data_IF_104361483055
#
_entry.id   IF_104361483055
#
_cell.length_a   1.000
_cell.length_b   1.000
_cell.length_c   1.000
_cell.angle_alpha   90.00
_cell.angle_beta   90.00
_cell.angle_gamma   90.00
#
_symmetry.space_group_name_H-M   'P 1'
#
loop_
_entity.id
_entity.type
_entity.pdbx_description
1 polymer ?
#
# COMPACT_ATOMS: atom_id res chain seq x y z
N UNK A 1 -20.94 28.73 11.61
CA UNK A 1 -19.63 29.25 12.09
C UNK A 1 -18.11 28.71 11.30
N UNK A 2 -17.73 29.40 10.59
CA UNK A 2 -16.19 28.71 9.84
C UNK A 2 -15.33 28.64 10.91
N UNK A 3 -15.07 27.11 10.64
CA UNK A 3 -13.55 26.66 11.55
C UNK A 3 -12.36 26.80 10.24
N UNK A 4 -10.98 27.63 10.61
CA UNK A 4 -9.91 27.60 10.19
C UNK A 4 -9.08 26.29 10.46
N UNK A 5 -8.57 25.40 9.38
CA UNK A 5 -7.98 24.11 9.74
C UNK A 5 -6.71 24.39 10.01
N UNK A 6 -5.90 23.74 11.13
CA UNK A 6 -4.45 23.91 11.40
C UNK A 6 -3.48 23.93 10.35
N UNK A 7 -3.89 23.08 9.11
CA UNK A 7 -2.82 23.10 8.01
C UNK A 7 -2.92 24.24 7.27
N UNK A 8 -3.97 24.87 7.39
CA UNK A 8 -3.97 26.65 6.64
C UNK A 8 -3.20 27.48 7.37
N UNK A 9 -3.27 27.43 8.79
CA UNK A 9 -2.00 28.14 10.28
C UNK A 9 -0.47 27.74 9.66
N UNK A 10 -0.58 26.68 9.46
CA UNK A 10 1.47 26.37 9.23
C UNK A 10 1.17 26.50 7.80
N UNK A 11 0.76 26.54 7.05
CA UNK A 11 0.89 27.29 5.66
C UNK A 11 1.20 28.84 5.38
N UNK A 12 -0.01 29.41 5.94
CA UNK A 12 0.12 30.64 5.47
C UNK A 12 -0.12 31.53 6.98
N UNK A 13 0.75 31.27 7.81
CA UNK A 13 0.73 32.04 9.23
C UNK A 13 0.65 33.44 9.33
N UNK A 14 1.04 34.17 7.95
CA UNK A 14 1.24 35.99 8.28
C UNK A 14 -0.07 36.35 8.04
N UNK A 15 -0.99 35.50 7.50
CA UNK A 15 -2.57 35.85 7.42
C UNK A 15 -3.29 35.69 8.56
N UNK A 16 -2.87 34.91 9.52
CA UNK A 16 -3.42 34.59 10.53
C UNK A 16 -3.13 35.40 12.09
N UNK A 17 -1.89 35.36 12.03
CA UNK A 17 -1.22 36.21 13.05
C UNK A 17 -1.84 37.14 13.44
N UNK A 18 -1.97 38.06 14.83
CA UNK A 18 -3.07 38.96 14.94
C UNK A 18 -4.43 38.78 14.93
N UNK A 19 -4.96 38.11 14.61
CA UNK A 19 -6.45 37.86 13.96
C UNK A 19 -7.13 36.72 15.18
N UNK A 20 -8.52 37.38 15.60
CA UNK A 20 -9.66 36.36 15.97
C UNK A 20 -9.61 35.34 15.27
N UNK A 21 -9.22 33.75 15.19
CA UNK A 21 -9.35 32.52 14.86
C UNK A 21 -10.59 31.86 15.09
N UNK A 22 -11.38 30.55 14.97
CA UNK A 22 -12.28 29.47 15.33
C UNK A 22 -11.28 28.40 14.94
N UNK A 23 -11.04 27.01 15.84
CA UNK A 23 -10.66 25.77 15.52
C UNK A 23 -11.57 24.97 16.24
N UNK A 24 -11.53 23.94 15.04
CA UNK A 24 -12.00 22.83 16.09
C UNK A 24 -11.09 21.73 16.17
N UNK A 25 -11.03 20.17 16.93
CA UNK A 25 -10.32 19.47 17.00
C UNK A 25 -10.30 18.76 18.20
N UNK A 26 -9.77 17.81 18.78
CA UNK A 26 -9.27 17.08 19.53
C UNK A 26 -8.39 17.11 20.51
N UNK A 27 -8.37 17.20 21.57
CA UNK A 27 -7.55 17.15 22.77
C UNK A 27 -6.67 16.51 22.70
N UNK A 28 -5.30 16.28 22.43
CA UNK A 28 -4.18 14.95 22.70
C UNK A 28 -3.58 15.35 23.94
N UNK A 29 -3.28 16.18 24.54
CA UNK A 29 -2.42 16.76 25.96
C UNK A 29 -3.40 17.91 26.42
N UNK A 30 -3.73 17.68 27.94
CA UNK A 30 -4.17 19.05 28.77
C UNK A 30 -2.93 19.19 29.59
N UNK A 31 -2.37 20.56 30.46
CA UNK A 31 -2.02 20.00 31.36
C UNK A 31 -2.59 21.89 32.05
N UNK A 32 -2.46 21.78 33.33
CA UNK A 32 -3.62 22.98 34.13
C UNK A 32 -2.57 23.09 34.81
N UNK A 33 -2.86 24.69 35.42
CA UNK A 33 -2.57 25.10 36.56
C UNK A 33 -3.32 25.99 37.60
N UNK A 34 -3.08 26.79 38.55
CA UNK A 34 -4.34 27.65 39.25
C UNK A 34 -4.98 28.26 38.28
N UNK A 35 -4.66 29.32 37.50
CA UNK A 35 -4.91 30.22 36.68
C UNK A 35 -4.79 30.46 35.55
N UNK A 36 -4.41 29.21 34.41
CA UNK A 36 -4.11 28.99 33.29
C UNK A 36 -3.52 27.92 32.80
N UNK A 37 -3.92 27.68 31.44
CA UNK A 37 -3.92 25.83 31.35
C UNK A 37 -3.27 25.79 29.68
N UNK A 38 -2.68 24.99 29.58
CA UNK A 38 -2.16 24.40 27.70
C UNK A 38 -3.47 23.26 27.44
N UNK A 39 -3.97 23.34 26.39
CA UNK A 39 -4.23 21.97 25.61
C UNK A 39 -3.08 22.13 24.27
N UNK A 40 -2.75 21.20 24.10
CA UNK A 40 -2.54 20.16 22.76
C UNK A 40 -3.53 20.21 21.82
N UNK A 41 -3.83 20.96 20.58
CA UNK A 41 -5.26 20.45 20.19
C UNK A 41 -4.73 19.88 18.16
N UNK A 42 -5.22 19.07 18.01
CA UNK A 42 -5.24 18.47 16.28
C UNK A 42 -6.13 18.15 15.90
N UNK A 43 -6.65 18.92 14.96
CA UNK A 43 -7.72 18.91 13.72
C UNK A 43 -7.71 17.41 12.63
N UNK A 44 -6.97 16.77 12.69
CA UNK A 44 -6.81 16.14 11.59
C UNK A 44 -6.05 16.58 9.96
N UNK A 45 -6.33 17.80 9.64
CA UNK A 45 -5.69 18.22 8.83
C UNK A 45 -4.16 18.48 8.65
N UNK A 46 -3.59 18.76 9.57
CA UNK A 46 -1.86 18.87 9.51
C UNK A 46 -1.04 17.65 10.57
N UNK A 47 0.15 17.68 10.29
CA UNK A 47 0.47 16.37 11.04
C UNK A 47 1.33 16.86 12.27
N UNK A 48 1.65 18.38 12.32
CA UNK A 48 2.02 19.38 13.65
C UNK A 48 0.40 19.31 14.41
N UNK A 49 0.89 19.90 15.80
CA UNK A 49 -0.84 20.53 16.72
C UNK A 49 -0.73 22.22 16.91
N UNK A 50 -1.68 22.49 17.48
CA UNK A 50 -2.16 23.51 17.75
C UNK A 50 -1.63 24.08 19.28
N UNK A 51 -1.43 24.73 19.56
CA UNK A 51 -1.36 25.05 21.48
C UNK A 51 -1.98 25.85 21.40
N UNK A 52 -3.34 25.59 22.84
CA UNK A 52 -4.17 26.78 23.06
C UNK A 52 -3.72 27.22 24.94
N UNK A 53 -3.58 28.34 24.96
CA UNK A 53 -3.59 28.99 25.69
C UNK A 53 -4.82 29.24 26.66
N UNK A 54 -5.62 28.86 27.95
CA UNK A 54 -6.78 28.91 28.38
C UNK A 54 -6.50 29.86 29.81
N UNK A 55 -7.64 30.61 30.50
CA UNK A 55 -7.33 31.13 31.33
C UNK A 55 -8.24 31.11 32.40
N UNK A 56 -8.25 30.92 33.79
CA UNK A 56 -9.54 31.09 34.86
C UNK A 56 -10.13 32.02 34.59
N UNK A 57 -10.35 33.56 33.33
CA UNK A 57 -11.55 34.08 33.35
C UNK A 57 -12.35 33.76 32.79
N UNK A 58 -12.20 32.59 32.01
CA UNK A 58 -13.53 31.43 31.50
C UNK A 58 -14.42 31.39 31.84
N UNK A 59 -15.51 31.17 31.97
CA UNK A 59 -17.17 31.10 32.70
C UNK A 59 -16.87 29.64 33.03
N UNK A 60 -16.03 28.37 32.00
CA UNK A 60 -16.24 27.37 31.95
C UNK A 60 -14.73 26.67 32.57
N UNK A 61 -13.53 27.71 32.55
CA UNK A 61 -12.45 26.75 33.16
C UNK A 61 -12.03 25.90 34.23
N UNK A 62 -13.43 25.76 35.02
CA UNK A 62 -13.25 24.27 35.94
C UNK A 62 -13.79 23.21 34.99
N UNK A 63 -14.16 23.40 34.39
CA UNK A 63 -14.76 22.23 33.14
C UNK A 63 -13.92 21.72 32.10
N UNK A 64 -13.14 22.84 31.60
CA UNK A 64 -12.22 22.63 30.83
C UNK A 64 -11.18 21.95 31.22
N UNK A 65 -10.36 22.42 32.89
CA UNK A 65 -9.42 21.94 33.40
C UNK A 65 -9.57 20.45 33.76
N UNK A 66 -10.59 19.83 33.19
CA UNK A 66 -11.03 18.27 33.63
C UNK A 66 -11.26 17.47 32.60
N UNK A 67 -11.58 18.04 31.22
CA UNK A 67 -11.33 17.30 30.17
C UNK A 67 -9.81 16.47 29.73
N UNK A 68 -10.80 15.19 29.04
CA UNK A 68 -9.31 14.33 28.99
C UNK A 68 -8.89 14.12 27.63
N UNK A 69 -8.20 13.40 27.61
CA UNK A 69 -7.64 13.38 26.00
C UNK A 69 -8.85 12.95 24.96
N UNK A 70 -8.51 13.03 24.15
CA UNK A 70 -9.57 12.41 23.13
C UNK A 70 -10.79 13.11 22.96
N UNK A 71 -11.22 14.47 24.26
CA UNK A 71 -12.52 15.17 24.01
C UNK A 71 -12.38 16.06 22.94
N UNK A 72 -13.61 16.32 22.47
CA UNK A 72 -13.28 17.57 21.05
C UNK A 72 -13.83 18.40 21.88
N UNK A 73 -13.44 19.23 21.00
CA UNK A 73 -13.72 21.12 21.58
C UNK A 73 -13.55 21.98 19.92
N UNK A 74 -13.81 23.12 20.44
CA UNK A 74 -14.09 24.20 19.38
C UNK A 74 -13.66 25.50 20.19
N UNK A 75 -12.20 25.71 19.82
CA UNK A 75 -11.48 26.81 20.34
C UNK A 75 -11.98 28.33 19.64
N UNK A 76 -12.19 29.29 19.91
CA UNK A 76 -12.32 30.88 19.36
C UNK A 76 -10.98 31.60 20.33
N UNK A 77 -10.38 32.11 19.78
CA UNK A 77 -9.21 32.95 20.23
C UNK A 77 -8.15 33.51 19.11
N UNK A 78 -7.19 34.43 19.44
CA UNK A 78 -6.08 35.37 18.79
C UNK A 78 -5.01 34.30 18.53
N UNK A 79 -4.96 34.57 17.62
CA UNK A 79 -3.61 33.46 17.05
C UNK A 79 -2.27 34.93 17.55
N UNK A 80 -1.47 34.16 18.21
CA UNK A 80 -0.40 34.56 18.28
C UNK A 80 1.28 34.15 18.05
N UNK A 81 1.85 34.70 17.51
CA UNK A 81 3.54 34.02 16.90
C UNK A 81 3.85 33.86 18.18
N UNK A 82 4.88 32.69 18.43
CA UNK A 82 5.36 32.25 19.43
C UNK A 82 7.39 32.12 18.76
N UNK A 83 8.24 33.18 18.66
CA UNK A 83 9.16 32.55 17.95
C UNK A 83 10.38 32.26 18.37
N UNK A 84 9.85 32.50 20.05
CA UNK A 84 11.19 31.84 20.52
C UNK A 84 10.69 30.55 21.70
N UNK A 85 9.71 30.00 21.17
CA UNK A 85 8.88 28.59 21.52
C UNK A 85 9.08 27.51 20.28
N UNK A 86 9.23 26.06 20.71
CA UNK A 86 8.80 24.99 19.93
C UNK A 86 7.99 25.14 18.78
N UNK A 87 7.03 25.51 19.29
CA UNK A 87 5.99 26.15 18.22
C UNK A 87 5.86 27.16 17.51
N UNK A 88 5.77 27.64 16.32
CA UNK A 88 5.61 29.25 15.61
C UNK A 88 4.38 29.81 16.16
N UNK A 89 3.66 29.23 16.65
CA UNK A 89 2.77 30.34 17.19
C UNK A 89 1.71 29.62 17.98
N UNK A 90 0.54 30.17 18.45
CA UNK A 90 -0.50 29.27 19.42
C UNK A 90 -1.57 30.04 19.81
N UNK A 91 -3.01 29.72 20.02
CA UNK A 91 -3.74 30.55 19.98
C UNK A 91 -4.33 30.86 21.74
N UNK A 92 -4.59 32.07 21.88
CA UNK A 92 -4.82 32.59 23.37
C UNK A 92 -6.57 32.54 23.19
N UNK A 93 -6.82 31.71 23.61
CA UNK A 93 -8.46 31.12 23.72
C UNK A 93 -9.22 32.41 24.73
N UNK A 94 -10.14 33.11 24.58
CA UNK A 94 -11.76 33.71 24.60
C UNK A 94 -12.00 32.80 24.46
N UNK A 95 -12.62 31.97 24.26
CA UNK A 95 -14.16 30.47 24.28
C UNK A 95 -13.78 29.30 23.79
N UNK A 96 -14.05 28.53 24.66
CA UNK A 96 -13.86 27.12 24.49
C UNK A 96 -14.95 26.44 24.37
N UNK A 97 -15.55 25.89 23.30
CA UNK A 97 -17.25 24.48 23.43
C UNK A 97 -16.60 23.94 23.80
N UNK A 98 -17.12 22.38 24.53
CA UNK A 98 -17.50 21.36 24.46
C UNK A 98 -17.98 20.51 23.49
N UNK A 99 -17.50 19.91 22.66
CA UNK A 99 -18.24 19.22 21.61
C UNK A 99 -18.72 17.95 22.41
N UNK A 100 -17.84 17.02 22.53
CA UNK A 100 -17.86 16.11 23.32
C UNK A 100 -16.44 15.34 24.48
N UNK A 101 -16.88 15.64 25.32
CA UNK A 101 -16.26 14.78 26.48
C UNK A 101 -15.55 13.40 26.23
N UNK A 102 -14.00 13.30 26.26
CA UNK A 102 -13.74 11.81 26.37
C UNK A 102 -13.84 11.27 28.23
N UNK A 103 -14.12 10.10 27.99
CA UNK A 103 -14.31 9.32 29.67
C UNK A 103 -12.54 8.91 29.75
N UNK A 104 -12.29 8.91 31.43
CA UNK A 104 -10.91 8.42 31.75
C UNK A 104 -10.73 7.38 31.22
N UNK A 105 -11.45 6.06 30.99
CA UNK A 105 -10.84 4.91 30.72
C UNK A 105 -10.63 5.21 28.88
N UNK A 106 -10.29 6.47 27.92
CA UNK A 106 -9.44 6.69 26.45
C UNK A 106 -8.64 6.02 26.76
N UNK A 107 -8.68 4.74 25.80
CA UNK A 107 -7.02 3.74 26.02
C UNK A 107 -5.91 4.73 25.18
N UNK A 108 -6.10 5.63 24.44
CA UNK A 108 -5.05 6.42 24.27
C UNK A 108 -3.80 7.11 25.12
N UNK A 109 -3.86 6.72 25.95
CA UNK A 109 -3.69 8.11 27.39
C UNK A 109 -1.87 8.43 26.54
N UNK A 110 -1.19 9.55 27.35
CA UNK A 110 0.20 10.01 27.09
C UNK A 110 1.37 9.06 27.70
N UNK A 111 1.35 8.17 26.89
CA UNK A 111 2.36 7.32 26.78
C UNK A 111 2.33 6.20 25.60
N UNK A 112 3.98 5.98 25.27
CA UNK A 112 3.35 5.30 24.66
C UNK A 112 3.39 3.93 24.19
N UNK A 113 2.34 3.97 22.94
CA UNK A 113 1.66 2.44 22.82
C UNK A 113 2.72 1.56 22.16
N UNK A 114 2.80 0.01 22.08
CA UNK A 114 3.46 -0.64 20.74
C UNK A 114 2.26 -1.20 19.47
N UNK A 115 3.11 -1.24 18.90
CA UNK A 115 2.12 -1.52 17.39
C UNK A 115 0.75 -2.65 17.47
N UNK A 116 1.46 -3.74 18.52
CA UNK A 116 0.61 -4.77 18.76
C UNK A 116 -0.57 -4.63 19.89
N UNK A 117 -0.38 -3.73 20.08
CA UNK A 117 -1.86 -3.15 21.11
C UNK A 117 -2.23 -2.28 20.01
N UNK A 118 -1.85 -1.43 19.52
CA UNK A 118 -2.75 -0.91 18.82
C UNK A 118 -3.48 -1.02 17.60
N UNK A 119 -3.03 -2.73 17.30
CA UNK A 119 -3.69 -3.45 16.47
C UNK A 119 -5.04 -3.86 16.90
N UNK A 120 -4.96 -4.48 18.33
CA UNK A 120 -6.37 -4.13 18.62
C UNK A 120 -7.84 -3.37 19.31
N UNK A 121 -7.12 -1.90 18.74
CA UNK A 121 -7.93 -1.11 18.53
C UNK A 121 -7.55 -0.44 17.24
N UNK A 122 -7.87 -1.18 16.38
CA UNK A 122 -7.69 -0.41 15.04
C UNK A 122 -8.63 0.41 14.46
N UNK A 123 -9.86 0.58 14.88
CA UNK A 123 -10.79 2.19 14.60
C UNK A 123 -10.12 3.04 16.19
N UNK A 124 -9.60 3.20 16.93
CA UNK A 124 -8.61 4.26 17.56
C UNK A 124 -7.16 4.87 17.27
N UNK A 125 -6.48 4.03 16.59
CA UNK A 125 -4.57 3.77 16.01
C UNK A 125 -4.90 5.13 15.21
N UNK A 126 -5.86 5.30 14.59
CA UNK A 126 -5.85 7.05 13.37
C UNK A 126 -5.23 7.78 14.26
N UNK A 127 -5.54 7.92 15.67
CA UNK A 127 -5.50 8.98 16.44
C UNK A 127 -4.16 9.21 17.10
N UNK A 128 -3.21 8.30 16.53
CA UNK A 128 -1.84 8.44 16.87
C UNK A 128 -0.83 9.18 16.03
N UNK A 129 -0.10 9.76 16.63
CA UNK A 129 1.04 10.56 15.46
C UNK A 129 1.75 9.28 14.54
N UNK A 130 1.50 8.15 14.93
CA UNK A 130 2.18 6.71 14.06
C UNK A 130 1.33 6.54 12.41
N UNK A 131 -0.08 6.34 13.29
CA UNK A 131 -0.78 6.28 12.24
C UNK A 131 -1.53 7.09 11.28
N UNK A 132 -1.33 8.83 11.92
CA UNK A 132 -1.59 9.51 11.26
C UNK A 132 -0.88 9.77 10.05
N UNK A 133 0.78 9.48 10.69
CA UNK A 133 1.77 10.11 9.20
C UNK A 133 1.72 8.47 8.50
N UNK A 134 1.34 7.45 8.86
CA UNK A 134 1.07 6.29 8.38
C UNK A 134 -0.18 6.68 6.82
N UNK A 135 -1.16 6.49 7.73
CA UNK A 135 -2.52 6.57 6.43
C UNK A 135 -2.60 8.29 5.22
N UNK A 136 -1.92 9.05 5.84
CA UNK A 136 -1.39 10.39 5.32
C UNK A 136 -0.96 10.04 3.95
N UNK A 137 0.46 9.24 4.14
CA UNK A 137 1.16 9.15 3.27
C UNK A 137 0.83 8.01 2.51
N UNK A 138 0.13 7.06 2.71
CA UNK A 138 -0.76 6.27 2.23
C UNK A 138 -1.51 6.81 1.34
N UNK A 139 -2.24 7.76 1.87
CA UNK A 139 -3.07 8.60 0.67
C UNK A 139 -2.40 9.03 -0.05
N UNK A 140 -1.27 10.00 -0.17
CA UNK A 140 -0.63 10.55 -0.93
C UNK A 140 0.10 10.04 -1.88
N UNK A 141 0.65 8.24 -1.62
CA UNK A 141 1.19 7.35 -2.60
C UNK A 141 -0.27 7.06 -3.14
N UNK A 142 -1.01 6.77 -2.88
CA UNK A 142 -2.08 6.57 -4.00
C UNK A 142 -2.80 7.54 -4.94
N UNK A 143 -2.79 8.73 -4.48
CA UNK A 143 -2.61 9.72 -5.20
C UNK A 143 -1.61 9.92 -6.76
N UNK A 144 -0.44 10.12 -5.99
CA UNK A 144 0.63 9.90 -6.71
C UNK A 144 0.67 8.91 -7.76
N UNK A 145 0.13 7.46 -7.69
CA UNK A 145 -0.08 6.76 -8.49
C UNK A 145 -0.88 7.14 -9.58
N UNK A 146 -2.15 7.29 -9.49
CA UNK A 146 -3.13 7.74 -10.16
C UNK A 146 -2.71 9.34 -11.17
N UNK A 147 -1.89 10.16 -10.39
CA UNK A 147 -1.39 10.92 -10.67
C UNK A 147 0.18 10.65 -12.11
N UNK A 148 0.63 9.41 -11.67
CA UNK A 148 1.73 9.18 -12.69
C UNK A 148 0.98 8.79 -13.89
N UNK A 149 0.23 7.37 -13.72
CA UNK A 149 -0.57 7.55 -15.14
C UNK A 149 -0.87 7.93 -15.75
N UNK A 150 -2.13 9.07 -15.34
CA UNK A 150 -3.03 9.54 -16.03
C UNK A 150 -2.31 10.92 -16.58
N UNK A 151 -1.12 11.27 -15.98
CA UNK A 151 -0.27 12.33 -16.82
C UNK A 151 0.15 11.74 -18.05
N UNK A 152 0.15 10.28 -18.08
CA UNK A 152 0.75 10.11 -19.31
C UNK A 152 -0.02 8.72 -20.11
N UNK A 153 -0.98 9.79 -20.31
CA UNK A 153 -2.16 9.20 -20.61
C UNK A 153 -2.66 8.03 -20.89
N UNK A 154 -2.47 6.68 -20.02
CA UNK A 154 -2.87 5.47 -19.50
C UNK A 154 -4.48 5.89 -18.71
N UNK A 155 -5.06 4.65 -19.63
CA UNK A 155 -6.89 4.44 -18.98
C UNK A 155 -7.18 3.46 -17.77
N UNK A 156 -7.62 4.04 -16.43
CA UNK A 156 -7.63 3.35 -15.41
C UNK A 156 -9.07 2.58 -15.89
N UNK A 157 -8.62 1.08 -15.44
CA UNK A 157 -10.36 0.25 -16.10
C UNK A 157 -10.61 -0.29 -14.61
N UNK A 158 -11.73 -0.57 -14.05
CA UNK A 158 -12.31 -1.22 -13.13
C UNK A 158 -12.30 -2.64 -13.45
N UNK A 159 -11.25 -3.23 -12.63
CA UNK A 159 -11.74 -5.06 -13.21
C UNK A 159 -12.74 -5.77 -12.33
N UNK A 160 -13.53 -6.49 -12.92
CA UNK A 160 -14.10 -7.41 -11.40
C UNK A 160 -13.00 -7.87 -10.42
N UNK A 161 -14.19 -7.86 -8.90
CA UNK A 161 -13.73 -7.93 -7.91
C UNK A 161 -13.99 -9.64 -7.63
N UNK A 162 -15.43 -9.87 -8.10
CA UNK A 162 -15.55 -11.41 -8.22
C UNK A 162 -15.74 -11.93 -9.65
N UNK A 163 -15.03 -12.90 -9.70
CA UNK A 163 -14.50 -13.39 -10.90
C UNK A 163 -14.91 -14.88 -11.00
N UNK A 164 -14.51 -15.70 -12.13
CA UNK A 164 -14.95 -16.60 -12.71
C UNK A 164 -13.61 -18.05 -13.05
N UNK A 165 -12.63 -17.03 -12.93
CA UNK A 165 -10.85 -17.42 -13.51
C UNK A 165 -10.10 -16.58 -12.08
N UNK A 166 -9.18 -17.84 -12.12
CA UNK A 166 -7.92 -17.63 -11.81
C UNK A 166 -6.97 -17.37 -12.64
N UNK A 167 -6.17 -15.79 -12.43
CA UNK A 167 -5.44 -15.42 -13.05
C UNK A 167 -3.60 -15.93 -12.84
N UNK A 168 -3.39 -16.41 -11.83
CA UNK A 168 -2.57 -16.87 -11.47
C UNK A 168 -2.67 -18.62 -11.83
N UNK A 169 -3.19 -19.01 -11.67
CA UNK A 169 -3.65 -20.61 -12.29
C UNK A 169 -3.80 -21.75 -11.33
N UNK A 170 -2.99 -21.41 -9.78
CA UNK A 170 -2.92 -22.03 -8.68
C UNK A 170 -3.29 -21.23 -7.50
N UNK A 171 -3.74 -20.12 -7.52
CA UNK A 171 -4.17 -19.30 -6.22
C UNK A 171 -4.94 -19.95 -5.11
N UNK A 172 -4.94 -19.90 -4.12
CA UNK A 172 -5.74 -20.14 -2.80
C UNK A 172 -6.51 -18.92 -2.85
N UNK A 173 -8.01 -19.27 -3.81
CA UNK A 173 -9.03 -18.27 -3.84
C UNK A 173 -10.24 -18.00 -2.82
N UNK A 174 -10.65 -17.09 -2.49
CA UNK A 174 -11.87 -16.78 -1.16
C UNK A 174 -13.18 -17.28 -2.25
N UNK A 175 -13.92 -18.14 -1.98
CA UNK A 175 -14.82 -18.77 -2.93
C UNK A 175 -16.24 -17.35 -2.19
N UNK A 176 -16.78 -16.61 -3.30
CA UNK A 176 -18.10 -16.55 -3.35
C UNK A 176 -19.45 -16.90 -3.77
N UNK A 177 -20.08 -17.19 -2.75
CA UNK A 177 -21.58 -18.16 -2.62
C UNK A 177 -22.94 -17.36 -1.90
N UNK A 178 -24.06 -17.13 -2.97
CA UNK A 178 -25.09 -17.41 -1.81
C UNK A 178 -26.07 -18.64 -1.70
N UNK A 179 -25.42 -20.00 -1.53
CA UNK A 179 -25.65 -20.87 -1.39
C UNK A 179 -25.88 -21.12 0.36
N UNK A 180 -26.96 -22.14 1.07
CA UNK A 180 -26.68 -22.46 1.73
C UNK A 180 -26.00 -23.11 2.59
N UNK A 181 -24.97 -23.00 3.14
CA UNK A 181 -23.56 -23.85 3.85
C UNK A 181 -23.90 -25.30 4.35
N UNK A 182 -24.67 -25.36 5.23
CA UNK A 182 -24.81 -26.06 6.04
C UNK A 182 -25.93 -26.90 5.06
N UNK A 183 -26.50 -26.65 4.24
CA UNK A 183 -27.81 -27.38 3.36
C UNK A 183 -27.74 -27.14 1.91
N UNK A 184 -26.39 -27.21 1.06
CA UNK A 184 -26.64 -26.58 -0.09
C UNK A 184 -27.19 -27.69 -1.21
N UNK A 185 -27.72 -26.75 -2.17
CA UNK A 185 -28.56 -28.17 -3.60
C UNK A 185 -27.01 -29.01 -4.12
N UNK A 186 -28.04 -30.18 -4.02
CA UNK A 186 -27.10 -31.12 -4.94
C UNK A 186 -27.13 -31.82 -6.23
N UNK A 187 -26.28 -32.18 -7.17
CA UNK A 187 -26.81 -33.29 -8.28
C UNK A 187 -26.98 -34.12 -8.14
N UNK A 188 -27.22 -35.19 -9.19
CA UNK A 188 -27.39 -36.43 -8.76
C UNK A 188 -26.23 -36.73 -8.23
N UNK A 189 -25.39 -36.85 -8.69
CA UNK A 189 -23.88 -37.30 -8.00
C UNK A 189 -23.08 -36.92 -6.57
N UNK A 190 -24.34 -35.99 -6.07
CA UNK A 190 -23.98 -35.79 -4.94
C UNK A 190 -23.16 -34.16 -4.90
N UNK A 191 -22.89 -33.64 -5.77
CA UNK A 191 -22.17 -32.50 -5.36
C UNK A 191 -22.62 -31.42 -5.22
N UNK A 192 -22.00 -30.09 -5.04
CA UNK A 192 -22.79 -29.17 -4.73
C UNK A 192 -22.99 -28.70 -6.13
N UNK A 193 -24.82 -28.37 -6.24
CA UNK A 193 -24.97 -27.89 -6.98
C UNK A 193 -24.89 -26.26 -7.65
N UNK A 194 -23.82 -26.17 -8.53
CA UNK A 194 -23.23 -24.68 -8.65
C UNK A 194 -24.50 -23.53 -9.62
N UNK A 195 -24.85 -24.77 -10.46
CA UNK A 195 -26.22 -24.31 -11.40
C UNK A 195 -27.25 -22.83 -10.54
N UNK A 196 -27.58 -23.58 -9.22
CA UNK A 196 -28.20 -22.50 -8.49
C UNK A 196 -27.64 -21.80 -7.77
N UNK A 197 -26.62 -21.44 -7.85
CA UNK A 197 -25.43 -20.04 -7.13
C UNK A 197 -26.08 -19.14 -7.70
N UNK A 198 -26.30 -17.81 -7.48
CA UNK A 198 -26.16 -16.55 -7.58
C UNK A 198 -25.87 -16.69 -9.16
N UNK A 199 -24.40 -16.49 -9.45
CA UNK A 199 -23.66 -16.43 -10.80
C UNK A 199 -24.03 -18.12 -11.76
N UNK A 200 -24.76 -19.05 -11.40
CA UNK A 200 -25.21 -19.90 -12.33
C UNK A 200 -23.85 -21.02 -12.27
N UNK A 201 -22.42 -20.64 -11.57
CA UNK A 201 -20.99 -21.26 -11.46
C UNK A 201 -20.70 -20.95 -10.38
N UNK A 202 -19.54 -21.46 -9.94
CA UNK A 202 -18.35 -21.53 -9.33
C UNK A 202 -17.75 -19.85 -9.28
N UNK A 203 -17.79 -18.69 -8.81
CA UNK A 203 -17.28 -17.73 -8.25
C UNK A 203 -16.41 -17.74 -7.22
N UNK A 204 -15.01 -16.45 -7.06
CA UNK A 204 -14.44 -16.13 -5.95
C UNK A 204 -13.73 -14.93 -6.21
N UNK A 205 -13.37 -14.04 -5.00
CA UNK A 205 -12.84 -12.84 -5.05
C UNK A 205 -11.70 -13.00 -5.47
N UNK A 206 -11.51 -12.29 -6.57
CA UNK A 206 -10.00 -12.08 -7.53
C UNK A 206 -8.53 -11.80 -6.86
N UNK A 207 -7.58 -12.75 -7.45
CA UNK A 207 -5.99 -12.53 -6.97
C UNK A 207 -5.50 -11.50 -7.98
N UNK A 208 -5.72 -11.04 -8.86
CA UNK A 208 -5.39 -9.90 -9.79
C UNK A 208 -6.23 -9.73 -10.57
N UNK A 209 -6.02 -8.36 -11.22
CA UNK A 209 -7.22 -7.45 -12.17
C UNK A 209 -6.29 -7.78 -13.81
N UNK A 210 -4.92 -8.24 -13.88
CA UNK A 210 -4.22 -8.13 -14.97
C UNK A 210 -5.02 -9.23 -16.30
N UNK A 211 -5.87 -10.06 -16.10
CA UNK A 211 -5.66 -10.97 -17.64
C UNK A 211 -7.34 -9.52 -17.86
N UNK A 212 -8.08 -9.50 -17.35
CA UNK A 212 -9.36 -8.68 -17.68
C UNK A 212 -8.70 -7.02 -18.02
N UNK A 213 -7.21 -6.85 -17.73
CA UNK A 213 -6.77 -5.74 -18.05
C UNK A 213 -6.37 -5.33 -19.26
N UNK A 214 -5.55 -6.93 -19.22
CA UNK A 214 -5.03 -7.09 -21.11
C UNK A 214 -6.19 -6.88 -22.27
N UNK A 215 -7.29 -7.32 -21.83
CA UNK A 215 -8.42 -7.32 -22.82
C UNK A 215 -8.74 -5.47 -23.38
N UNK A 216 -8.33 -4.73 -21.93
CA UNK A 216 -8.55 -3.62 -22.51
C UNK A 216 -7.08 -2.68 -22.86
N UNK A 217 -6.34 -3.43 -22.49
CA UNK A 217 -5.04 -2.75 -23.41
C UNK A 217 -4.84 -2.86 -24.85
N UNK A 218 -5.21 -4.33 -25.31
CA UNK A 218 -5.64 -4.71 -26.42
C UNK A 218 -6.12 -3.68 -26.97
N UNK A 219 -7.36 -2.66 -26.57
CA UNK A 219 -7.87 -1.33 -27.19
C UNK A 219 -7.96 -0.38 -27.27
N UNK A 220 -7.14 -0.20 -25.71
CA UNK A 220 -6.33 1.30 -25.46
C UNK A 220 -5.51 1.63 -25.41
N UNK A 221 -4.18 0.49 -25.95
CA UNK A 221 -3.06 0.42 -25.52
C UNK A 221 -2.38 0.23 -24.17
N UNK A 222 -2.26 1.44 -23.75
CA UNK A 222 -1.72 1.80 -21.93
C UNK A 222 -3.19 2.23 -20.96
N UNK A 223 -3.03 0.79 -20.17
CA UNK A 223 -4.08 0.59 -19.10
C UNK A 223 -3.19 0.86 -17.68
N UNK A 224 -4.14 0.63 -16.44
CA UNK A 224 -3.47 0.99 -15.26
C UNK A 224 -5.09 -0.42 -14.48
N UNK A 225 -4.62 -1.08 -14.14
CA UNK A 225 -5.90 -1.42 -12.38
C UNK A 225 -5.47 -0.60 -11.59
N UNK A 226 -5.71 -0.40 -10.38
CA UNK A 226 -5.71 -0.01 -9.02
C UNK A 226 -7.26 -0.61 -8.47
N UNK A 227 -6.91 -1.60 -7.51
CA UNK A 227 -8.14 -2.78 -7.32
C UNK A 227 -7.75 -2.98 -6.31
N UNK A 228 -8.86 -3.93 -5.17
CA UNK A 228 -8.71 -4.66 -4.50
C UNK A 228 -8.06 -6.28 -4.77
N UNK A 229 -7.23 -7.08 -4.28
CA UNK A 229 -6.59 -8.40 -4.63
C UNK A 229 -6.98 -9.45 -3.00
N UNK A 230 -7.13 -10.83 -3.48
CA UNK A 230 -7.58 -11.32 -2.17
C UNK A 230 -6.47 -12.41 -2.34
N UNK A 231 -6.46 -13.07 -1.61
CA UNK A 231 -5.49 -14.76 -1.47
C UNK A 231 -5.83 -15.47 0.01
N UNK A 232 -6.37 -16.75 -0.41
CA UNK A 232 -6.74 -17.02 0.72
C UNK A 232 -5.29 -18.01 1.56
N UNK A 233 -4.21 -17.37 1.34
CA UNK A 233 -3.06 -18.71 1.31
C UNK A 233 -3.01 -18.67 2.85
N UNK A 234 -2.75 -19.34 3.87
CA UNK A 234 -2.46 -19.74 4.80
C UNK A 234 -1.29 -19.18 5.49
N UNK A 235 -0.73 -17.87 5.30
CA UNK A 235 0.53 -17.65 5.90
C UNK A 235 0.69 -16.03 6.99
N UNK A 236 1.05 -16.44 8.16
CA UNK A 236 1.18 -15.69 8.92
C UNK A 236 2.33 -14.86 8.96
N UNK A 237 2.99 -14.01 7.68
CA UNK A 237 3.85 -13.53 7.80
C UNK A 237 3.80 -11.58 7.91
N UNK A 238 4.86 -10.87 8.32
CA UNK A 238 4.50 -9.80 8.50
C UNK A 238 4.30 -9.37 6.85
N UNK A 239 4.48 -9.70 5.83
CA UNK A 239 4.40 -9.00 4.89
C UNK A 239 2.92 -9.79 3.77
N UNK A 240 2.64 -10.75 4.44
CA UNK A 240 1.00 -11.21 3.87
C UNK A 240 -0.10 -10.78 4.51
N UNK A 241 -1.03 -10.48 3.68
CA UNK A 241 -2.59 -10.05 3.94
C UNK A 241 -3.28 -10.90 3.25
N UNK A 242 -4.42 -10.95 3.36
CA UNK A 242 -5.69 -12.04 2.60
C UNK A 242 -6.96 -10.65 1.50
N UNK A 243 -6.50 -9.30 2.13
CA UNK A 243 -6.82 -8.15 1.30
C UNK A 243 -5.85 -7.12 1.36
N UNK A 244 -5.56 -6.97 0.26
CA UNK A 244 -4.37 -6.12 -0.24
C UNK A 244 -5.00 -5.60 -1.46
N UNK A 245 -4.05 -4.82 -2.10
CA UNK A 245 -4.40 -3.67 -3.59
C UNK A 245 -2.89 -4.02 -4.21
N UNK A 246 -3.36 -3.53 -5.39
CA UNK A 246 -2.52 -4.28 -6.75
C UNK A 246 -2.62 -3.08 -7.52
N UNK A 247 -1.35 -2.33 -7.80
CA UNK A 247 -1.44 -1.67 -9.16
C UNK A 247 -1.01 -2.44 -10.21
N UNK A 248 -1.45 -2.63 -11.65
CA UNK A 248 -1.44 -3.53 -12.29
C UNK A 248 -1.63 -2.84 -13.94
N UNK A 249 -0.37 -2.08 -14.31
CA UNK A 249 -0.08 -1.66 -15.64
C UNK A 249 0.01 -2.60 -16.84
N UNK A 250 -0.69 -2.65 -18.09
CA UNK A 250 -0.29 -3.40 -19.35
C UNK A 250 -0.20 -2.33 -20.20
N UNK A 251 1.09 -2.30 -20.80
CA UNK A 251 1.53 -1.81 -22.19
C UNK A 251 1.47 -2.46 -23.11
N UNK A 252 0.88 -1.91 -24.16
CA UNK A 252 0.85 -2.99 -25.72
C UNK A 252 2.18 -2.32 -26.16
N UNK A 253 2.32 -2.79 -27.59
CA UNK A 253 3.80 -2.48 -28.43
C UNK A 253 4.92 -2.50 -27.67
N UNK A 254 4.98 -3.07 -26.60
CA UNK A 254 6.33 -3.02 -25.66
C UNK A 254 6.36 -4.13 -24.99
N UNK A 255 7.86 -4.39 -25.58
CA UNK A 255 8.68 -6.00 -24.38
C UNK A 255 9.06 -5.37 -23.40
N UNK A 256 9.96 -6.03 -22.86
CA UNK A 256 10.40 -6.77 -21.34
C UNK A 256 11.42 -5.17 -20.89
N UNK A 257 11.78 -4.76 -21.35
CA UNK A 257 12.93 -3.21 -21.44
C UNK A 257 12.28 -2.30 -21.27
N UNK A 258 10.66 -1.94 -22.08
CA UNK A 258 9.65 -0.71 -22.13
C UNK A 258 9.41 -0.79 -20.49
N UNK A 259 8.92 -2.40 -20.46
CA UNK A 259 8.22 -2.71 -19.09
C UNK A 259 9.47 -2.02 -17.97
N UNK A 260 10.33 -2.69 -17.72
CA UNK A 260 11.44 -2.39 -16.83
C UNK A 260 11.41 -1.00 -16.74
N UNK A 261 11.64 -0.05 -17.59
CA UNK A 261 11.91 1.43 -17.23
C UNK A 261 10.39 1.72 -16.88
N UNK A 262 9.34 1.33 -17.48
CA UNK A 262 8.24 2.41 -17.09
C UNK A 262 8.03 2.16 -15.15
N UNK A 263 7.96 0.55 -14.96
CA UNK A 263 8.59 0.36 -13.26
C UNK A 263 9.22 1.35 -12.26
N UNK A 264 10.71 1.76 -13.55
CA UNK A 264 11.70 2.74 -12.30
C UNK A 264 11.14 3.89 -12.77
N UNK A 265 10.51 4.30 -13.64
CA UNK A 265 10.20 5.94 -13.77
C UNK A 265 8.85 5.85 -13.10
N UNK A 266 7.69 4.84 -12.36
CA UNK A 266 6.88 5.02 -11.79
C UNK A 266 7.27 5.42 -10.42
N UNK A 267 8.56 3.88 -9.63
CA UNK A 267 8.84 4.18 -8.47
C UNK A 267 9.33 5.13 -8.00
N UNK A 268 10.80 5.71 -8.39
CA UNK A 268 11.19 7.17 -8.58
C UNK A 268 10.23 8.27 -8.71
N UNK A 269 9.19 7.98 -9.14
CA UNK A 269 8.08 9.38 -9.22
C UNK A 269 7.28 9.42 -7.99
N UNK A 270 6.94 8.38 -7.81
CA UNK A 270 6.37 8.30 -6.39
C UNK A 270 7.08 8.59 -4.96
N UNK A 271 8.27 8.07 -5.05
CA UNK A 271 9.53 8.69 -4.30
C UNK A 271 9.40 10.12 -3.77
N UNK A 272 9.78 10.17 -4.80
CA UNK A 272 10.49 11.79 -5.05
C UNK A 272 8.76 12.87 -4.82
N UNK A 273 7.42 12.29 -5.15
CA UNK A 273 6.40 13.18 -4.88
C UNK A 273 5.72 12.67 -3.32
N UNK A 274 6.27 11.74 -2.06
CA UNK A 274 6.21 11.70 -1.56
C UNK A 274 7.82 12.79 -0.20
N UNK A 275 8.64 12.26 -1.18
CA UNK A 275 9.02 13.40 -0.53
C UNK A 275 9.21 15.12 -0.24
N UNK A 276 8.56 15.37 -1.20
CA UNK A 276 8.34 16.25 -1.29
C UNK A 276 7.07 17.26 -0.92
N UNK A 277 6.00 16.25 -0.84
CA UNK A 277 4.61 16.66 0.02
C UNK A 277 4.33 15.93 0.72
N UNK A 278 4.57 15.49 1.47
CA UNK A 278 4.66 14.96 2.94
C UNK A 278 6.27 15.13 4.05
N UNK A 279 7.28 16.09 3.95
CA UNK A 279 8.27 16.01 4.56
C UNK A 279 8.24 15.94 6.02
N UNK A 280 7.04 16.30 6.67
CA UNK A 280 6.82 16.31 7.94
C UNK A 280 6.73 15.01 8.53
N UNK A 281 6.21 14.17 7.54
CA UNK A 281 5.52 12.55 7.66
C UNK A 281 6.61 12.00 7.84
N UNK A 282 7.74 12.32 6.53
CA UNK A 282 8.52 11.16 6.43
C UNK A 282 10.17 11.84 7.54
N UNK A 283 10.53 12.74 8.17
CA UNK A 283 10.86 12.84 8.86
C UNK A 283 10.71 12.42 10.12
N UNK A 284 9.38 12.09 10.72
CA UNK A 284 9.10 11.48 11.68
C UNK A 284 9.11 10.27 11.47
N UNK A 285 8.77 9.44 10.31
CA UNK A 285 9.53 7.97 10.04
C UNK A 285 11.27 7.95 10.14
N UNK A 286 11.58 8.90 9.50
CA UNK A 286 13.37 8.78 9.68
C UNK A 286 13.75 8.89 10.65
N UNK A 287 13.18 9.26 11.83
CA UNK A 287 13.45 9.75 13.75
C UNK A 287 13.04 8.39 14.24
N UNK A 288 11.74 8.04 14.08
CA UNK A 288 10.90 7.30 14.88
C UNK A 288 10.72 5.87 14.75
N UNK A 289 10.73 5.27 13.49
CA UNK A 289 10.60 4.14 12.67
C UNK A 289 11.34 3.33 12.03
N UNK A 290 12.49 4.08 11.22
CA UNK A 290 13.10 3.39 10.70
C UNK A 290 14.31 4.93 10.27
N UNK A 291 15.38 4.42 11.16
CA UNK A 291 16.66 5.65 10.91
C UNK A 291 17.40 4.96 9.15
N UNK A 292 17.40 6.03 9.02
CA UNK A 292 18.37 6.15 7.33
C UNK A 292 17.39 6.05 6.27
N UNK A 293 15.96 5.96 7.04
CA UNK A 293 14.90 5.77 5.42
C UNK A 293 15.12 7.03 4.72
N UNK A 294 15.16 8.30 5.19
CA UNK A 294 15.27 9.23 3.80
C UNK A 294 16.51 9.01 2.71
N UNK A 295 17.89 8.92 3.32
CA UNK A 295 18.82 8.48 2.85
C UNK A 295 18.65 6.93 1.79
N UNK A 296 18.07 6.26 2.06
CA UNK A 296 17.83 5.14 1.04
C UNK A 296 16.79 5.18 0.12
N UNK A 297 15.92 6.30 0.52
CA UNK A 297 14.68 6.39 -0.15
C UNK A 297 15.72 7.50 -1.46
N UNK A 298 16.10 8.59 -0.83
CA UNK A 298 16.83 9.61 -2.06
C UNK A 298 17.84 9.03 -3.04
N UNK A 299 18.57 7.63 -2.57
CA UNK A 299 19.61 6.82 -3.07
C UNK A 299 18.71 6.43 -4.33
N UNK A 300 17.52 5.36 -3.89
CA UNK A 300 16.96 5.07 -5.11
C UNK A 300 16.26 5.74 -5.94
N UNK A 301 16.19 6.55 -5.30
CA UNK A 301 14.98 8.03 -6.13
C UNK A 301 16.25 8.40 -7.42
N UNK A 302 17.34 8.37 -7.15
CA UNK A 302 18.55 9.19 -7.87
C UNK A 302 19.83 8.33 -9.18
N UNK A 303 19.21 6.80 -8.09
CA UNK A 303 20.71 5.84 -8.82
C UNK A 303 19.69 5.45 -9.86
N UNK A 304 20.46 4.40 -10.99
CA UNK A 304 19.90 3.55 -12.27
C UNK A 304 19.93 2.60 -11.47
N UNK A 305 18.95 2.22 -11.88
CA UNK A 305 18.85 0.53 -11.27
C UNK A 305 19.57 -0.55 -11.56
N UNK A 306 20.28 -1.52 -11.31
CA UNK A 306 20.93 -2.68 -12.17
C UNK A 306 20.20 -3.78 -12.54
N UNK A 307 20.80 -4.80 -13.80
CA UNK A 307 19.90 -5.46 -14.20
C UNK A 307 20.85 -6.87 -14.35
N UNK A 308 19.86 -7.96 -13.91
CA UNK A 308 20.70 -9.23 -13.99
C UNK A 308 19.98 -10.32 -13.76
N UNK A 309 20.32 -11.34 -14.94
CA UNK A 309 19.48 -12.56 -15.05
C UNK A 309 19.30 -13.46 -13.78
N UNK A 310 18.29 -14.13 -13.49
CA UNK A 310 18.13 -15.06 -12.77
C UNK A 310 19.40 -15.56 -12.83
N UNK A 311 19.81 -16.64 -13.51
CA UNK A 311 20.84 -17.50 -13.41
C UNK A 311 22.21 -16.73 -13.48
N UNK A 312 22.60 -15.59 -13.72
CA UNK A 312 23.76 -14.64 -13.11
C UNK A 312 23.36 -14.67 -11.28
N UNK A 313 22.41 -14.01 -11.39
CA UNK A 313 21.74 -14.45 -9.78
C UNK A 313 22.15 -15.32 -8.80
N UNK A 314 22.32 -16.30 -9.56
CA UNK A 314 22.35 -17.48 -8.61
C UNK A 314 23.42 -17.74 -8.65
N UNK A 315 24.31 -17.55 -9.88
CA UNK A 315 25.68 -18.18 -10.09
C UNK A 315 26.32 -17.15 -8.77
N UNK A 316 25.98 -15.58 -8.47
CA UNK A 316 26.28 -14.58 -7.33
C UNK A 316 25.89 -15.19 -6.26
N UNK A 317 24.89 -15.22 -5.65
CA UNK A 317 24.17 -15.83 -4.39
C UNK A 317 25.22 -17.40 -4.57
N UNK A 318 25.37 -18.35 -5.13
CA UNK A 318 25.81 -19.51 -4.87
C UNK A 318 27.61 -19.23 -4.71
N UNK A 319 28.33 -18.35 -4.59
CA UNK A 319 29.69 -17.92 -4.41
C UNK A 319 29.49 -17.81 -2.51
N UNK A 320 28.36 -17.54 -2.19
CA UNK A 320 27.81 -17.30 -0.62
C UNK A 320 27.05 -18.27 0.23
N UNK A 321 26.26 -19.25 -0.38
CA UNK A 321 25.59 -20.31 -0.02
C UNK A 321 25.37 -20.75 1.11
N UNK A 322 26.64 -20.57 1.93
CA UNK A 322 26.42 -21.23 3.22
C UNK A 322 26.12 -20.27 4.46
N UNK A 323 26.11 -19.18 3.92
CA UNK A 323 25.35 -18.09 4.88
C UNK A 323 24.48 -18.03 4.62
N UNK A 324 23.48 -18.47 3.81
CA UNK A 324 21.94 -18.17 3.56
C UNK A 324 21.16 -19.89 4.22
N UNK A 325 19.77 -18.80 5.19
CA UNK A 325 18.98 -19.97 5.54
C UNK A 325 18.38 -21.31 4.51
N UNK A 326 17.99 -20.50 3.83
CA UNK A 326 17.92 -21.23 2.50
C UNK A 326 18.69 -21.26 1.43
N UNK A 327 19.46 -22.60 1.48
CA UNK A 327 20.68 -22.65 -0.20
C UNK A 327 19.61 -22.70 -1.54
N UNK A 328 20.56 -22.10 -1.83
CA UNK A 328 20.23 -21.37 -3.83
C UNK A 328 20.89 -22.31 -3.98
N UNK A 329 19.70 -22.44 -5.85
CA UNK A 329 20.13 -23.97 -6.61
C UNK A 329 19.19 -22.83 -7.61
N UNK A 330 19.98 -23.39 -9.21
CA UNK A 330 19.44 -22.62 -10.52
C UNK A 330 17.40 -23.59 -10.39
N UNK A 331 16.75 -22.84 -10.45
CA UNK A 331 15.03 -23.18 -10.42
C UNK A 331 14.48 -23.11 -8.83
N UNK A 332 15.49 -22.26 -7.54
CA UNK A 332 14.80 -22.37 -6.70
C UNK A 332 14.26 -20.84 -6.92
N UNK A 333 12.80 -20.62 -5.82
CA UNK A 333 12.17 -19.16 -5.74
C UNK A 333 12.92 -18.73 -4.66
N UNK A 334 13.77 -17.70 -5.22
CA UNK A 334 14.51 -16.49 -4.65
C UNK A 334 14.14 -15.79 -3.01
N UNK A 335 14.52 -16.05 -1.74
CA UNK A 335 13.86 -15.98 -0.78
C UNK A 335 13.89 -14.66 -0.27
N UNK A 336 13.70 -13.49 0.36
CA UNK A 336 13.68 -12.06 0.89
C UNK A 336 15.27 -11.95 1.54
N UNK A 337 16.32 -13.17 1.96
CA UNK A 337 17.39 -12.91 2.11
C UNK A 337 18.14 -13.26 0.98
N UNK A 338 18.27 -13.61 0.02
CA UNK A 338 18.65 -13.76 -1.52
C UNK A 338 18.57 -12.21 -2.18
N UNK A 339 17.25 -11.73 -2.23
CA UNK A 339 16.84 -10.64 -2.88
C UNK A 339 17.56 -9.39 -2.15
N UNK A 340 17.86 -9.20 -0.68
CA UNK A 340 18.31 -8.44 -0.13
C UNK A 340 20.19 -8.83 -0.10
N UNK A 341 20.49 -9.93 -0.01
CA UNK A 341 22.16 -9.79 -0.32
C UNK A 341 22.36 -9.35 -1.69
N UNK A 342 21.35 -9.55 -2.97
CA UNK A 342 21.93 -9.07 -4.20
C UNK A 342 21.65 -7.33 -3.75
N UNK A 343 20.64 -6.40 -3.58
CA UNK A 343 20.84 -5.15 -3.48
C UNK A 343 21.09 -4.57 -2.13
N UNK A 344 21.41 -4.73 -1.43
CA UNK A 344 22.19 -4.41 0.04
C UNK A 344 23.84 -4.60 -0.70
N UNK A 345 24.46 -5.86 -0.55
CA UNK A 345 25.45 -6.46 -0.78
C UNK A 345 25.94 -6.06 -1.72
N UNK A 346 25.76 -6.70 -3.15
CA UNK A 346 26.26 -6.45 -4.22
C UNK A 346 25.79 -5.27 -5.23
N UNK A 347 25.00 -4.77 -5.34
CA UNK A 347 24.70 -4.11 -5.94
C UNK A 347 24.33 -2.80 -5.41
N UNK A 348 24.01 -2.33 -4.31
CA UNK A 348 23.73 -1.47 -3.51
C UNK A 348 22.79 -0.21 -4.20
N UNK A 349 22.54 -1.17 -4.66
CA UNK A 349 20.87 -0.11 -5.29
C UNK A 349 19.68 -1.19 -5.72
N UNK A 350 18.57 -0.40 -6.16
CA UNK A 350 17.52 -0.94 -6.81
C UNK A 350 18.33 -1.98 -8.16
N UNK A 351 17.63 -3.25 -8.19
CA UNK A 351 18.23 -4.14 -9.38
C UNK A 351 16.92 -5.27 -10.11
N UNK A 352 16.91 -5.25 -10.80
CA UNK A 352 16.17 -6.02 -12.00
C UNK A 352 16.88 -7.23 -11.93
N UNK A 353 16.22 -8.14 -11.77
CA UNK A 353 16.68 -9.79 -12.15
C UNK A 353 15.28 -10.05 -13.08
N UNK A 354 16.33 -10.43 -14.10
CA UNK A 354 15.27 -11.34 -15.46
C UNK A 354 15.25 -12.47 -15.90
N UNK A 355 14.42 -13.55 -16.54
CA UNK A 355 14.64 -14.44 -17.34
C UNK A 355 14.73 -15.38 -16.35
N UNK A 356 13.44 -15.62 -15.63
CA UNK A 356 13.25 -16.82 -14.52
C UNK A 356 12.70 -18.32 -15.50
N UNK A 357 13.41 -19.10 -14.65
CA UNK A 357 13.09 -20.15 -14.77
C UNK A 357 11.51 -20.44 -15.25
N UNK A 358 10.77 -21.18 -16.40
CA UNK A 358 9.15 -21.16 -16.66
C UNK A 358 8.62 -21.91 -15.35
N UNK A 359 9.09 -23.07 -14.62
CA UNK A 359 8.54 -23.90 -13.57
C UNK A 359 8.28 -23.58 -12.40
N UNK A 360 8.81 -21.88 -12.17
CA UNK A 360 8.57 -21.18 -11.19
C UNK A 360 7.70 -20.26 -11.68
N UNK A 361 7.51 -19.93 -12.86
CA UNK A 361 6.92 -18.68 -13.23
C UNK A 361 4.92 -18.72 -13.95
N UNK A 362 4.49 -17.54 -13.90
CA UNK A 362 3.01 -17.82 -14.48
C UNK A 362 2.78 -18.38 -15.71
N UNK A 363 1.58 -18.95 -16.44
CA UNK A 363 1.71 -19.25 -17.66
C UNK A 363 1.94 -18.27 -18.87
N UNK A 364 1.58 -17.06 -18.67
CA UNK A 364 1.14 -16.11 -19.55
C UNK A 364 2.20 -15.16 -19.77
N UNK A 365 3.45 -15.93 -19.21
CA UNK A 365 4.92 -15.23 -19.33
C UNK A 365 5.39 -15.39 -20.79
N UNK A 366 5.48 -14.74 -21.03
CA UNK A 366 6.32 -15.28 -22.52
C UNK A 366 7.92 -15.68 -22.82
N UNK A 367 7.47 -17.06 -23.53
CA UNK A 367 8.58 -17.90 -23.72
C UNK A 367 10.02 -17.32 -24.08
N UNK A 368 10.77 -17.66 -23.34
CA UNK A 368 12.21 -17.14 -24.42
C UNK A 368 13.10 -17.93 -25.49
N UNK A 369 13.97 -17.67 -26.21
CA UNK A 369 14.08 -18.89 -27.32
C UNK A 369 14.59 -20.20 -27.02
N UNK A 370 15.58 -20.26 -25.56
CA UNK A 370 15.70 -21.22 -24.69
C UNK A 370 15.01 -22.58 -24.44
N UNK A 371 13.55 -22.05 -24.70
CA UNK A 371 12.37 -22.91 -23.88
C UNK A 371 12.58 -22.94 -23.01
N UNK A 372 13.53 -22.60 -21.84
CA UNK A 372 13.91 -23.20 -20.39
C UNK A 372 13.40 -22.10 -19.69
N UNK A 373 13.69 -20.49 -20.15
CA UNK A 373 13.20 -19.61 -19.19
C UNK A 373 12.00 -18.74 -19.73
N UNK A 374 11.70 -17.61 -18.95
CA UNK A 374 10.20 -16.90 -19.58
C UNK A 374 11.07 -15.43 -19.21
N UNK A 375 10.37 -14.37 -20.23
CA UNK A 375 10.79 -12.92 -20.01
C UNK A 375 10.19 -12.38 -18.41
N UNK A 376 10.66 -12.61 -17.48
CA UNK A 376 9.85 -12.27 -16.27
C UNK A 376 10.72 -11.09 -15.72
N UNK A 377 10.34 -10.34 -15.26
CA UNK A 377 11.07 -8.98 -14.41
C UNK A 377 10.78 -9.24 -13.29
N UNK A 378 11.42 -8.98 -11.86
CA UNK A 378 11.22 -8.75 -10.57
C UNK A 378 11.86 -7.68 -10.04
N UNK A 379 11.79 -6.34 -9.52
CA UNK A 379 12.08 -5.18 -9.13
C UNK A 379 12.40 -5.34 -7.73
N UNK A 380 13.92 -5.86 -7.26
CA UNK A 380 14.21 -6.05 -5.94
C UNK A 380 15.08 -4.61 -5.55
N UNK A 381 14.39 -4.22 -4.16
CA UNK A 381 14.88 -3.06 -3.37
C UNK A 381 15.46 -3.36 -1.91
N UNK A 382 16.59 -2.34 -1.65
CA UNK A 382 17.11 -2.14 -0.54
C UNK A 382 16.01 -2.18 0.79
N UNK A 383 16.34 -3.36 1.66
CA UNK A 383 15.29 -3.16 2.71
C UNK A 383 14.23 -3.99 3.13
N UNK A 384 13.19 -4.14 1.24
CA UNK A 384 12.36 -4.92 0.97
C UNK A 384 12.33 -6.40 0.49
N UNK A 385 12.85 -6.35 -0.52
CA UNK A 385 13.56 -7.39 -1.28
C UNK A 385 12.22 -7.34 -2.44
N UNK A 386 11.48 -7.73 -3.08
CA UNK A 386 10.72 -7.69 -4.37
C UNK A 386 9.34 -7.03 -3.90
N UNK A 387 9.54 -5.70 -4.77
CA UNK A 387 8.58 -4.48 -4.69
C UNK A 387 7.67 -4.81 -6.18
N UNK A 388 8.18 -5.19 -6.57
CA UNK A 388 7.43 -4.93 -8.64
C UNK A 388 7.56 -6.51 -8.83
N UNK A 389 6.51 -7.26 -9.30
CA UNK A 389 7.08 -8.50 -10.37
C UNK A 389 6.12 -8.44 -11.53
N UNK A 390 6.76 -8.90 -12.57
CA UNK A 390 6.00 -8.09 -14.32
C UNK A 390 6.81 -9.18 -15.35
N UNK A 391 6.26 -9.23 -16.65
CA UNK A 391 6.96 -10.03 -17.44
C UNK A 391 6.44 -9.07 -18.73
N UNK A 392 7.30 -9.75 -19.69
CA UNK A 392 6.36 -9.67 -21.22
C UNK A 392 5.28 -10.73 -21.43
N UNK A 393 4.26 -10.13 -22.27
CA UNK A 393 2.88 -11.45 -22.01
C UNK A 393 3.48 -12.40 -23.07
N UNK A 394 2.92 -13.62 -23.24
CA UNK A 394 2.99 -14.58 -24.74
C UNK A 394 1.86 -14.00 -25.21
N UNK A 395 2.37 -13.82 -26.62
CA UNK A 395 1.72 -13.10 -27.94
C UNK A 395 1.50 -14.28 -28.81
N UNK A 396 2.21 -15.11 -28.96
CA UNK A 396 1.78 -16.39 -29.57
C UNK A 396 0.76 -17.68 -28.90
N UNK A 397 -0.31 -17.65 -30.21
CA UNK A 397 -1.26 -18.62 -29.68
C UNK A 397 -0.98 -20.00 -29.19
N UNK A 398 -0.40 -20.41 -30.11
CA UNK A 398 0.11 -22.02 -30.13
C UNK A 398 1.29 -22.14 -28.64
N UNK A 399 1.98 -21.18 -28.06
CA UNK A 399 2.90 -21.37 -26.98
C UNK A 399 2.27 -20.83 -26.31
N UNK A 400 1.00 -20.48 -26.10
CA UNK A 400 0.07 -20.38 -24.66
C UNK A 400 -0.82 -21.11 -24.55
N UNK A 401 -0.86 -21.83 -25.52
CA UNK A 401 -1.50 -22.83 -25.26
C UNK A 401 -1.21 -23.96 -25.13
N UNK A 402 0.05 -24.48 -25.55
CA UNK A 402 0.98 -25.50 -25.11
C UNK A 402 1.65 -25.82 -23.53
N UNK A 403 1.46 -24.45 -22.87
CA UNK A 403 2.20 -23.80 -21.57
C UNK A 403 0.91 -24.00 -20.91
N UNK A 404 -0.35 -23.51 -20.95
CA UNK A 404 -1.41 -24.00 -20.56
C UNK A 404 -1.91 -25.42 -20.16
N UNK A 405 -1.68 -26.07 -21.33
CA UNK A 405 -1.64 -28.09 -21.25
C UNK A 405 -0.49 -28.56 -20.66
N UNK A 406 0.72 -27.91 -20.39
CA UNK A 406 1.92 -28.35 -19.32
C UNK A 406 1.38 -28.08 -18.00
N UNK A 407 1.13 -26.78 -17.58
CA UNK A 407 -0.20 -26.61 -16.45
C UNK A 407 -1.23 -27.34 -15.94
N UNK A 408 -1.58 -28.36 -16.67
CA UNK A 408 -3.18 -28.25 -16.45
C UNK A 408 -4.47 -27.59 -16.60
N UNK A 409 -4.24 -26.55 -17.33
CA UNK A 409 -5.31 -25.39 -16.84
C UNK A 409 -6.44 -25.83 -17.99
N UNK A 410 -7.45 -25.63 -17.76
CA UNK A 410 -8.81 -25.83 -18.38
C UNK A 410 -8.67 -24.53 -19.26
N UNK A 411 -9.05 -24.99 -20.86
CA UNK A 411 -8.75 -23.75 -21.39
C UNK A 411 -10.22 -22.76 -21.73
N UNK A 412 -11.25 -23.27 -21.20
CA UNK A 412 -12.69 -23.05 -20.93
C UNK A 412 -12.65 -22.01 -20.21
N UNK A 413 -12.28 -22.03 -19.31
CA UNK A 413 -12.09 -20.82 -18.42
C UNK A 413 -11.04 -19.72 -18.60
N UNK A 414 -10.03 -20.03 -19.69
CA UNK A 414 -9.26 -19.14 -20.07
C UNK A 414 -9.86 -18.85 -21.95
N UNK A 415 -10.88 -18.74 -22.32
CA UNK A 415 -11.22 -18.62 -23.65
C UNK A 415 -11.36 -16.73 -24.65
N UNK A 416 -11.38 -16.36 -23.09
CA UNK A 416 -11.62 -14.82 -23.34
C UNK A 416 -10.25 -14.19 -23.62
N UNK A 417 -9.20 -14.49 -23.07
CA UNK A 417 -7.68 -14.23 -22.82
C UNK A 417 -7.11 -14.70 -24.37
N UNK A 418 -7.43 -16.46 -24.21
CA UNK A 418 -6.57 -16.58 -25.75
C UNK A 418 -7.12 -16.25 -26.83
N UNK A 419 -8.93 -15.75 -27.00
CA UNK A 419 -9.06 -15.04 -28.00
C UNK A 419 -8.14 -13.48 -28.30
N UNK A 420 -7.54 -12.75 -27.40
CA UNK A 420 -6.50 -11.85 -27.40
C UNK A 420 -5.38 -12.08 -28.38
N UNK A 421 -4.99 -13.31 -28.30
CA UNK A 421 -3.94 -13.76 -29.30
C UNK A 421 -4.42 -14.12 -30.98
N UNK A 422 -5.56 -14.88 -30.92
CA UNK A 422 -6.73 -15.04 -32.00
C UNK A 422 -6.71 -13.98 -33.03
N UNK A 423 -7.20 -12.86 -32.24
CA UNK A 423 -7.94 -11.62 -33.03
C UNK A 423 -7.15 -10.46 -33.09
N UNK A 424 -6.22 -10.77 -33.66
CA UNK A 424 -4.96 -9.36 -33.63
C UNK A 424 -3.84 -9.15 -32.64
N UNK A 425 -3.12 -10.33 -31.87
CA UNK A 425 -2.26 -10.22 -31.33
C UNK A 425 -1.34 -9.03 -31.53
N UNK A 426 -0.48 -8.84 -29.95
CA UNK A 426 0.31 -8.05 -30.02
C UNK A 426 1.45 -7.99 -29.03
N UNK A 427 2.34 -7.48 -29.26
CA UNK A 427 3.28 -7.54 -28.39
C UNK A 427 3.25 -6.72 -27.35
N UNK A 428 3.12 -6.80 -26.05
CA UNK A 428 2.53 -6.36 -24.30
C UNK A 428 3.26 -7.09 -23.63
N UNK A 429 3.39 -6.02 -22.85
CA UNK A 429 4.18 -6.40 -21.16
C UNK A 429 3.10 -5.82 -19.98
N UNK A 430 3.43 -6.06 -18.85
CA UNK A 430 2.92 -5.53 -17.17
C UNK A 430 3.38 -5.65 -16.23
N UNK A 431 3.52 -5.50 -15.48
CA UNK A 431 3.88 -5.34 -14.13
C UNK A 431 2.81 -5.47 -13.01
N UNK A 432 2.78 -5.93 -11.85
CA UNK A 432 2.09 -5.73 -10.31
C UNK A 432 3.17 -5.25 -9.62
N UNK A 433 2.76 -4.08 -8.75
CA UNK A 433 2.68 -3.34 -7.97
C UNK A 433 2.18 -3.37 -6.58
N UNK A 434 2.54 -4.48 -5.68
CA UNK A 434 1.93 -4.84 -4.43
C UNK A 434 1.69 -3.03 -3.46
N UNK A 435 0.46 -2.70 -3.33
CA UNK A 435 0.24 -0.87 -2.80
C UNK A 435 0.76 -0.99 -1.25
N UNK A 436 0.40 -1.91 -0.32
CA UNK A 436 0.98 -2.20 1.21
C UNK A 436 2.01 -2.22 1.03
N UNK A 437 2.88 -2.81 0.47
CA UNK A 437 4.37 -3.29 0.14
C UNK A 437 4.75 -1.50 0.03
N UNK A 438 4.78 -1.33 -1.07
CA UNK A 438 5.03 -0.14 -1.19
C UNK A 438 4.73 1.07 -0.19
N UNK A 439 4.25 1.38 0.65
CA UNK A 439 2.99 1.96 1.35
C UNK A 439 5.13 1.84 2.78
N UNK A 440 5.12 0.21 3.36
CA UNK A 440 5.84 -0.18 3.77
C UNK A 440 7.04 0.05 3.30
N UNK A 441 7.19 0.32 2.38
CA UNK A 441 9.02 0.93 1.41
C UNK A 441 9.41 1.92 2.14
N UNK A 442 7.83 3.09 1.71
CA UNK A 442 7.95 4.24 1.87
C UNK A 442 8.21 4.91 3.26
N UNK A 443 7.50 4.26 4.24
CA UNK A 443 7.42 4.29 5.51
C UNK A 443 8.22 3.53 6.49
N UNK A 444 8.55 2.68 5.86
CA UNK A 444 9.47 1.89 6.92
C UNK A 444 9.19 0.81 7.96
N UNK A 445 7.44 0.98 8.10
CA UNK A 445 7.08 0.01 8.75
C UNK A 445 7.13 -1.63 8.30
N UNK A 446 7.09 -2.25 9.54
CA UNK A 446 7.81 -3.74 8.83
C UNK A 446 6.73 -4.38 8.93
N UNK A 447 5.60 -4.00 8.89
CA UNK A 447 3.90 -5.00 9.37
C UNK A 447 3.08 -4.73 8.22
N UNK A 448 2.66 -5.50 7.40
CA UNK A 448 1.40 -5.13 6.49
C UNK A 448 0.42 -4.62 7.19
N UNK A 449 0.40 -5.29 8.77
CA UNK A 449 -0.91 -4.84 9.50
C UNK A 449 -1.27 -3.42 10.14
N UNK A 450 0.10 -2.51 9.79
CA UNK A 450 0.21 -1.24 10.67
C UNK A 450 0.19 0.02 9.36
N UNK A 451 0.09 -0.89 8.23
CA UNK A 451 -0.40 -0.10 6.42
C UNK A 451 -1.48 -0.28 5.84
N UNK A 452 -2.74 -1.10 6.57
CA UNK A 452 -4.00 -1.20 6.26
C UNK A 452 -4.70 -0.62 7.31
N UNK A 453 -5.66 0.01 6.58
CA UNK A 453 -6.63 0.89 7.98
C UNK A 453 -7.04 -0.55 8.92
N UNK A 454 -7.89 -1.46 8.19
CA UNK A 454 -8.53 -2.98 9.02
C UNK A 454 -7.69 -3.95 8.18
N UNK A 455 -6.84 -4.63 8.80
CA UNK A 455 -6.20 -5.52 7.94
C UNK A 455 -6.83 -6.67 8.32
N UNK A 456 -7.02 -7.50 7.34
CA UNK A 456 -7.92 -8.98 6.70
C UNK A 456 -6.41 -10.18 6.88
N UNK A 457 -6.15 -10.92 7.82
CA UNK A 457 -5.34 -11.89 7.65
C UNK A 457 -6.05 -13.07 8.38
N UNK A 458 -5.38 -14.12 8.40
CA UNK A 458 -5.34 -15.37 8.71
C UNK A 458 -5.96 -15.52 10.55
N UNK A 459 -6.99 -15.36 10.80
CA UNK A 459 -7.45 -15.55 11.83
C UNK A 459 -8.23 -14.24 12.64
N UNK A 460 -8.06 -13.08 11.69
CA UNK A 460 -8.30 -11.88 12.18
C UNK A 460 -9.16 -11.20 10.79
N UNK A 461 -10.58 -10.86 10.79
CA UNK A 461 -11.84 -10.22 10.28
C UNK A 461 -12.22 -9.00 11.20
N UNK A 462 -11.60 -8.44 11.95
CA UNK A 462 -12.15 -7.40 13.01
C UNK A 462 -12.44 -5.90 12.13
N UNK A 463 -13.42 -5.92 12.90
CA UNK A 463 -13.73 -4.18 12.04
C UNK A 463 -14.31 -4.25 10.24
#
# INVERSE_FOLDING_TARGET
MELVEIRQLYRNKEQYVGKRITVGGWIRSIRDSKTFGFIVLHDGTYFDTLQVVYHDKMNNFVEISKLNVGSAIIVTGELVATPEAKQPFEIQAVEIMIEGASTPDYPLQKKRHTLEYLRTITHLRPRTNTFQAVFRVRSLIAYAIHKFFQERDFIYVHTPIITGSDAEGAGEMFRVTTLDIDNPPRTKDGKVDESEDFFGKETNLTVSGQLNGETYAMAFKNIYTFGPTFRAENSNTTRHAAEFWMIEPEIVFADLTDNMDLAEKMLKYIINYVLEHAPEEMNFFNQFVDKGLLERLTNVASSEFGHVTYTEAIEILEKNNDSFDYKVYWGCDLQTEHERYLTEQIYKKPVFVTDYPKDIKAFYMKMNEDNKTVAAMDLLVPGIGEIIGGSQREDDYDKLVNRMDEMKLKREDYEFYLDLRKYGSARHAGFGLGFERCVMYLTGMSNIRDVVPFPRTVGNCDL
#
